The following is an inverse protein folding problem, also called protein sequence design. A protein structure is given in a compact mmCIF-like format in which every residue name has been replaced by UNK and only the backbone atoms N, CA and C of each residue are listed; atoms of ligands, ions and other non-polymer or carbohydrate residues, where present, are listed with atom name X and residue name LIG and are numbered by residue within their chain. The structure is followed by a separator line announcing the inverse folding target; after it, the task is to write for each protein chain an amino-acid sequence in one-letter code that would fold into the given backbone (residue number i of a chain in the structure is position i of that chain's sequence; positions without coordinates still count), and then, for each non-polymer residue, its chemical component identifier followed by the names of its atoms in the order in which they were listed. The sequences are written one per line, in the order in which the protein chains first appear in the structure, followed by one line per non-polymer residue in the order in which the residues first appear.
data_IF_605893822099
#
_entry.id   IF_605893822099
#
_cell.length_a   1.000
_cell.length_b   1.000
_cell.length_c   1.000
_cell.angle_alpha   90.00
_cell.angle_beta   90.00
_cell.angle_gamma   90.00
#
_symmetry.space_group_name_H-M   'P 1'
#
loop_
_entity.id
_entity.type
_entity.pdbx_description
1 polymer ?
#
# COMPACT_ATOMS: atom_id res chain seq x y z
N UNK A 1 -27.09 -19.64 10.02
CA UNK A 1 -27.74 -20.29 11.49
C UNK A 1 -26.61 -20.19 12.52
N UNK A 2 -25.46 -20.10 12.45
CA UNK A 2 -24.42 -19.90 13.52
C UNK A 2 -24.39 -18.71 14.50
N UNK A 3 -24.56 -17.64 14.05
CA UNK A 3 -24.26 -16.32 14.44
C UNK A 3 -25.68 -16.03 15.47
N UNK A 4 -26.74 -16.75 15.53
CA UNK A 4 -27.53 -16.92 16.37
C UNK A 4 -27.26 -17.76 17.42
N UNK A 5 -26.41 -18.76 17.23
CA UNK A 5 -26.32 -19.79 18.35
C UNK A 5 -25.43 -19.13 19.06
N UNK A 6 -24.15 -18.31 18.73
CA UNK A 6 -23.55 -18.10 19.66
C UNK A 6 -23.75 -16.36 20.19
N UNK A 7 -25.28 -15.99 19.99
CA UNK A 7 -25.47 -14.29 20.18
C UNK A 7 -24.48 -13.25 19.49
N UNK A 8 -23.90 -13.85 18.43
CA UNK A 8 -22.67 -12.97 18.00
C UNK A 8 -23.69 -11.68 17.55
N UNK A 9 -24.95 -11.94 16.94
CA UNK A 9 -25.60 -10.38 16.45
C UNK A 9 -25.92 -9.08 17.98
N UNK A 10 -26.14 -9.95 18.83
CA UNK A 10 -26.10 -8.75 20.07
C UNK A 10 -24.69 -8.30 20.93
N UNK A 11 -23.55 -8.86 20.08
CA UNK A 11 -22.44 -8.70 20.63
C UNK A 11 -21.27 -7.62 19.43
N UNK A 12 -21.68 -7.80 18.22
CA UNK A 12 -21.34 -6.66 17.10
C UNK A 12 -21.59 -5.46 17.48
N UNK A 13 -20.45 -4.54 17.45
CA UNK A 13 -20.68 -3.24 17.46
C UNK A 13 -20.19 -2.88 16.16
N UNK A 14 -19.22 -2.88 15.22
CA UNK A 14 -18.52 -2.95 14.49
C UNK A 14 -17.62 -3.86 13.54
N UNK A 15 -18.00 -3.59 12.20
CA UNK A 15 -16.91 -4.86 11.39
C UNK A 15 -15.59 -4.12 10.07
N UNK A 16 -14.68 -4.23 9.98
CA UNK A 16 -14.37 -4.14 9.15
C UNK A 16 -13.98 -4.95 8.17
N UNK A 17 -13.85 -4.60 7.14
CA UNK A 17 -13.73 -5.40 5.83
C UNK A 17 -12.32 -4.57 4.79
N UNK A 18 -11.94 -5.37 3.86
CA UNK A 18 -11.27 -5.00 2.88
C UNK A 18 -12.09 -4.24 1.84
N UNK A 19 -11.67 -3.42 1.36
CA UNK A 19 -12.11 -2.12 0.28
C UNK A 19 -12.80 -2.89 -1.43
N UNK A 20 -13.20 -3.82 -0.65
CA UNK A 20 -13.70 -4.75 -2.05
C UNK A 20 -15.12 -4.18 -2.36
N UNK A 21 -15.33 -3.96 -3.36
CA UNK A 21 -16.64 -3.52 -3.68
C UNK A 21 -18.47 -4.87 -2.98
N UNK A 22 -17.37 -6.25 -3.68
CA UNK A 22 -18.23 -7.60 -3.31
C UNK A 22 -18.74 -7.75 -2.06
N UNK A 23 -18.18 -7.06 -1.18
CA UNK A 23 -18.29 -6.71 0.49
C UNK A 23 -19.59 -5.55 0.82
N UNK A 24 -19.44 -4.39 -0.22
CA UNK A 24 -20.34 -3.81 0.13
C UNK A 24 -21.91 -3.85 0.14
N UNK A 25 -22.51 -5.04 -0.45
CA UNK A 25 -23.82 -5.46 -0.36
C UNK A 25 -23.93 -6.03 0.85
N UNK A 26 -22.76 -7.12 1.14
CA UNK A 26 -22.96 -7.94 2.38
C UNK A 26 -23.29 -7.05 3.65
N UNK A 27 -22.21 -6.33 3.68
CA UNK A 27 -22.43 -4.83 4.81
C UNK A 27 -23.34 -4.20 5.33
N UNK A 28 -24.01 -3.55 3.96
CA UNK A 28 -25.65 -3.31 3.30
C UNK A 28 -26.55 -3.94 4.26
N UNK A 29 -26.43 -5.10 3.79
CA UNK A 29 -27.84 -6.26 4.43
C UNK A 29 -27.76 -6.64 5.44
N UNK A 30 -26.20 -6.92 6.46
CA UNK A 30 -25.85 -6.99 7.74
C UNK A 30 -26.22 -5.88 8.55
N UNK A 31 -26.08 -4.73 8.14
CA UNK A 31 -26.41 -3.32 9.16
C UNK A 31 -27.52 -3.34 8.64
N UNK A 32 -28.46 -3.10 8.03
CA UNK A 32 -30.03 -3.10 7.78
C UNK A 32 -30.63 -4.45 8.76
N UNK A 33 -30.57 -5.34 8.58
CA UNK A 33 -30.93 -6.41 9.55
C UNK A 33 -30.37 -5.98 11.06
N UNK A 34 -29.38 -5.89 11.48
CA UNK A 34 -28.80 -5.38 12.84
C UNK A 34 -29.83 -4.05 13.68
N UNK A 35 -30.06 -2.83 12.59
CA UNK A 35 -30.35 -1.57 12.61
C UNK A 35 -31.96 -2.11 13.01
N UNK A 36 -32.79 -2.43 11.90
CA UNK A 36 -34.34 -3.01 12.16
C UNK A 36 -34.42 -3.90 13.72
N UNK A 37 -33.57 -4.74 14.09
CA UNK A 37 -33.47 -5.34 15.81
C UNK A 37 -32.83 -4.33 16.60
N UNK A 38 -32.34 -3.01 16.08
CA UNK A 38 -31.89 -2.21 17.40
C UNK A 38 -30.84 -2.34 18.25
N UNK A 39 -30.10 -3.12 17.36
CA UNK A 39 -28.68 -3.79 18.18
C UNK A 39 -27.05 -2.99 17.85
N UNK A 40 -27.36 -2.17 17.14
CA UNK A 40 -26.43 -1.20 16.83
C UNK A 40 -26.72 0.12 17.24
N UNK A 41 -25.35 0.70 17.78
CA UNK A 41 -25.28 2.16 18.64
C UNK A 41 -25.11 3.31 16.89
N UNK A 42 -25.71 4.48 17.58
CA UNK A 42 -25.65 5.69 16.55
C UNK A 42 -26.95 4.99 15.26
N UNK A 43 -27.15 4.26 15.33
CA UNK A 43 -28.39 4.04 13.55
C UNK A 43 -27.71 2.74 12.85
N UNK A 44 -25.91 2.37 13.27
CA UNK A 44 -25.47 1.84 12.40
C UNK A 44 -24.76 2.85 11.81
N UNK A 45 -24.27 4.16 12.28
CA UNK A 45 -23.11 4.79 11.39
C UNK A 45 -21.81 4.63 11.67
N UNK A 46 -21.19 3.57 12.74
CA UNK A 46 -19.84 3.08 12.96
C UNK A 46 -20.00 1.62 12.64
N UNK A 47 -20.98 1.36 11.84
CA UNK A 47 -20.77 -0.26 11.70
C UNK A 47 -19.96 -1.00 11.17
N UNK A 48 -19.75 -0.04 9.70
CA UNK A 48 -18.61 -0.33 8.93
C UNK A 48 -17.45 0.93 9.02
N UNK A 49 -16.51 0.38 9.30
CA UNK A 49 -15.10 0.83 9.10
C UNK A 49 -13.90 0.61 8.08
N UNK A 50 -13.98 1.29 6.67
CA UNK A 50 -12.62 0.47 5.58
C UNK A 50 -11.08 0.02 6.52
N UNK A 51 -11.14 -1.18 5.81
CA UNK A 51 -9.37 -1.52 6.78
C UNK A 51 -8.52 -0.07 6.39
N UNK A 52 -7.79 0.12 7.51
CA UNK A 52 -7.05 1.09 7.50
C UNK A 52 -5.38 0.54 6.23
N UNK A 53 -5.15 -0.75 6.70
CA UNK A 53 -4.43 -1.26 6.33
C UNK A 53 -4.17 -1.29 5.12
N UNK A 54 -5.40 -1.88 4.25
CA UNK A 54 -5.78 -1.74 3.20
C UNK A 54 -6.00 -0.25 2.09
N UNK A 55 -6.55 0.90 3.04
CA UNK A 55 -6.48 1.98 2.38
C UNK A 55 -4.60 2.29 2.37
N UNK A 56 -4.01 2.18 3.38
CA UNK A 56 -2.75 2.61 2.67
C UNK A 56 -1.47 1.31 1.61
N UNK A 57 -2.34 0.30 1.51
CA UNK A 57 -1.77 -0.55 0.67
C UNK A 57 -2.22 -0.05 -0.87
N UNK A 58 -4.07 0.86 -1.02
CA UNK A 58 -3.81 1.43 -2.30
C UNK A 58 -3.16 2.91 -2.41
N UNK A 59 -2.84 3.91 -1.21
CA UNK A 59 -2.08 4.86 -1.26
C UNK A 59 -0.38 4.38 -1.88
N UNK A 60 -0.05 3.55 -1.28
CA UNK A 60 1.32 2.65 -1.06
C UNK A 60 1.78 2.76 -2.60
N UNK A 61 0.66 1.47 -3.14
CA UNK A 61 0.83 1.36 -4.62
C UNK A 61 0.61 2.25 -5.85
N UNK A 62 -0.18 3.29 -5.14
CA UNK A 62 -0.53 4.26 -6.65
C UNK A 62 1.08 4.88 -6.74
N UNK A 63 1.67 5.40 -5.08
CA UNK A 63 2.76 6.28 -5.06
C UNK A 63 4.00 5.39 -5.75
N UNK A 64 3.73 4.05 -5.70
CA UNK A 64 4.88 2.96 -6.25
C UNK A 64 4.98 3.26 -8.01
N UNK A 65 3.79 3.29 -8.44
CA UNK A 65 3.58 3.42 -9.85
C UNK A 65 3.79 4.61 -10.18
N UNK A 66 3.48 5.59 -10.10
CA UNK A 66 4.28 6.88 -10.14
C UNK A 66 5.51 7.09 -10.38
N UNK A 67 6.14 6.59 -9.32
CA UNK A 67 7.76 6.40 -8.93
C UNK A 67 8.61 5.39 -9.66
N UNK A 68 8.07 4.03 -9.79
CA UNK A 68 8.42 2.75 -10.67
C UNK A 68 9.12 3.06 -12.01
N UNK A 69 8.74 3.56 -12.65
CA UNK A 69 9.58 4.68 -14.11
C UNK A 69 10.80 4.92 -14.16
N UNK A 70 10.54 5.96 -12.92
CA UNK A 70 11.77 6.91 -12.62
C UNK A 70 12.88 6.11 -12.01
N UNK A 71 12.31 5.22 -10.96
CA UNK A 71 13.52 4.18 -10.30
C UNK A 71 13.72 2.97 -11.29
N UNK A 72 13.37 2.86 -11.98
CA UNK A 72 13.47 1.74 -12.93
C UNK A 72 15.18 2.62 -14.30
N UNK A 73 14.57 3.37 -14.73
CA UNK A 73 15.67 4.54 -15.18
C UNK A 73 16.26 4.67 -14.16
N UNK A 74 17.27 4.76 -13.24
CA UNK A 74 18.01 4.82 -12.53
C UNK A 74 18.84 3.87 -12.42
N UNK A 75 17.94 2.83 -12.10
CA UNK A 75 18.67 1.25 -11.79
C UNK A 75 19.56 0.92 -12.80
N UNK A 76 18.96 1.05 -14.19
CA UNK A 76 19.30 1.16 -15.48
C UNK A 76 21.26 1.96 -15.69
N UNK A 77 20.84 3.17 -15.44
CA UNK A 77 22.08 3.85 -15.86
C UNK A 77 23.36 3.55 -14.11
N UNK A 78 22.81 2.91 -13.28
CA UNK A 78 23.84 2.36 -12.48
C UNK A 78 24.15 1.01 -13.18
N UNK A 79 23.38 -0.17 -13.84
CA UNK A 79 23.91 -0.81 -13.98
C UNK A 79 24.84 -0.57 -15.05
N UNK A 80 24.59 0.23 -16.02
CA UNK A 80 25.64 0.28 -17.05
C UNK A 80 27.21 1.23 -16.54
N UNK A 81 26.93 1.79 -15.58
CA UNK A 81 28.09 2.53 -14.68
C UNK A 81 28.78 1.85 -14.25
N UNK A 82 28.38 0.21 -13.86
CA UNK A 82 28.76 -0.58 -13.47
C UNK A 82 29.10 -1.67 -14.21
N UNK A 83 28.89 -1.77 -15.59
CA UNK A 83 29.04 -2.84 -16.10
C UNK A 83 30.56 -3.06 -16.53
N UNK A 84 31.63 -2.14 -16.74
CA UNK A 84 32.93 -2.13 -16.66
C UNK A 84 33.81 -0.84 -16.01
N UNK A 85 34.80 -1.62 -16.18
CA UNK A 85 35.93 -0.58 -14.89
C UNK A 85 35.95 0.80 -16.32
N UNK A 86 35.48 0.37 -17.16
CA UNK A 86 35.84 1.93 -18.26
C UNK A 86 34.91 2.82 -18.10
N UNK A 87 33.54 2.21 -18.19
CA UNK A 87 32.19 3.00 -17.94
C UNK A 87 32.50 3.39 -16.30
N UNK A 88 32.56 2.56 -15.47
CA UNK A 88 32.63 3.16 -13.72
C UNK A 88 34.16 4.58 -14.04
N UNK A 89 35.14 4.40 -14.93
CA UNK A 89 35.72 5.46 -14.70
C UNK A 89 35.73 6.85 -15.23
N UNK A 90 34.75 6.36 -16.76
CA UNK A 90 34.41 7.75 -17.18
C UNK A 90 33.13 8.53 -16.59
N UNK A 91 32.61 7.73 -15.33
CA UNK A 91 31.21 8.51 -14.52
C UNK A 91 32.21 9.12 -13.63
N UNK A 92 33.12 8.36 -13.05
CA UNK A 92 34.18 8.96 -11.65
C UNK A 92 34.58 10.32 -12.73
N UNK A 93 35.31 10.48 -13.58
CA UNK A 93 36.19 11.82 -14.27
C UNK A 93 35.10 12.82 -14.33
N UNK A 94 33.46 12.33 -15.01
CA UNK A 94 32.61 13.30 -14.91
C UNK A 94 31.88 13.80 -13.90
N UNK A 95 32.08 12.99 -12.77
CA UNK A 95 31.64 13.33 -11.50
C UNK A 95 32.68 14.35 -10.66
N UNK A 96 33.48 13.92 -11.02
CA UNK A 96 34.88 15.24 -10.98
C UNK A 96 34.68 16.42 -11.41
N UNK A 97 34.55 16.50 -12.59
CA UNK A 97 34.30 17.66 -13.39
C UNK A 97 33.32 18.48 -12.76
N UNK A 98 32.05 18.11 -12.76
CA UNK A 98 30.73 18.30 -12.15
C UNK A 98 30.88 18.78 -10.63
N UNK A 99 32.14 18.56 -10.04
CA UNK A 99 32.88 19.01 -8.69
C UNK A 99 31.65 18.42 -7.53
N UNK A 100 31.32 17.23 -7.65
CA UNK A 100 30.37 16.22 -6.98
C UNK A 100 31.34 15.69 -5.51
N UNK A 101 30.83 16.57 -4.37
CA UNK A 101 32.25 16.19 -3.35
C UNK A 101 31.82 15.02 -2.92
N UNK A 102 30.13 14.35 -2.77
CA UNK A 102 30.21 13.40 -2.15
C UNK A 102 30.66 11.78 -2.55
N UNK A 103 31.40 11.22 -1.92
CA UNK A 103 32.41 10.07 -1.90
C UNK A 103 31.54 8.80 -1.48
N UNK A 104 29.96 8.82 -1.78
CA UNK A 104 29.48 7.87 -1.36
C UNK A 104 29.30 6.77 -3.00
N UNK A 105 29.49 5.53 -3.32
CA UNK A 105 29.85 4.71 -4.13
C UNK A 105 28.42 4.50 -5.33
N UNK A 106 28.30 4.37 -6.37
CA UNK A 106 27.25 3.94 -7.15
C UNK A 106 26.76 2.05 -6.91
N UNK A 107 25.70 2.15 -5.85
CA UNK A 107 25.32 0.59 -5.55
C UNK A 107 23.71 0.67 -6.10
N UNK A 108 24.00 -0.90 -6.35
CA UNK A 108 22.66 -0.69 -6.91
C UNK A 108 21.80 -1.54 -5.60
N UNK A 109 20.83 -1.18 -5.56
CA UNK A 109 19.88 -1.62 -4.62
C UNK A 109 19.20 -2.78 -4.52
N UNK A 110 18.72 -3.49 -3.54
CA UNK A 110 18.01 -5.10 -3.49
C UNK A 110 17.68 -5.61 -4.83
N UNK A 111 18.16 -6.36 -5.62
CA UNK A 111 17.75 -7.12 -6.88
C UNK A 111 16.33 -7.63 -6.32
N UNK A 112 15.19 -7.34 -6.88
CA UNK A 112 13.79 -8.05 -7.06
C UNK A 112 13.80 -8.92 -8.27
#
# INVERSE_FOLDING_TARGET
MEMLTWNIDKKICSITFDNASHNDVMVKELRSWLCVKGLLLLHGDLFHVKCVAHILNLIVQDGLREVSPLLHKIREIVKYIRLTPYKKQKFDNARNQAKIQHKIGVVVDCLT
#
